data_IF_657812918242
#
_entry.id   IF_657812918242
#
_cell.length_a   1.000
_cell.length_b   1.000
_cell.length_c   1.000
_cell.angle_alpha   90.00
_cell.angle_beta   90.00
_cell.angle_gamma   90.00
#
_symmetry.space_group_name_H-M   'P 1'
#
loop_
_entity.id
_entity.type
_entity.pdbx_description
1 polymer ?
#
# COMPACT_ATOMS: atom_id res chain seq x y z
N UNK A 1 5.36 -1.97 15.83
CA UNK A 1 4.40 -1.02 16.00
C UNK A 1 4.01 -0.72 17.93
N UNK A 2 4.87 -1.17 18.82
CA UNK A 2 4.76 -1.56 19.82
C UNK A 2 4.60 0.52 20.67
N UNK A 3 5.44 1.10 19.95
CA UNK A 3 5.99 2.37 20.27
C UNK A 3 4.96 3.32 19.22
N UNK A 4 4.97 3.06 18.46
CA UNK A 4 4.36 4.21 17.29
C UNK A 4 2.94 4.04 17.09
N UNK A 5 1.86 3.13 18.13
CA UNK A 5 0.64 2.45 18.54
C UNK A 5 0.11 4.10 19.08
N UNK A 6 0.19 4.19 20.06
CA UNK A 6 -0.45 4.82 21.14
C UNK A 6 -0.27 6.33 19.89
N UNK A 7 0.82 6.83 19.83
CA UNK A 7 0.79 8.44 19.59
C UNK A 7 -0.15 8.33 17.97
N UNK A 8 0.09 7.29 17.15
CA UNK A 8 -0.77 7.13 15.81
C UNK A 8 -2.05 7.41 16.20
N UNK A 9 -3.06 6.38 17.08
CA UNK A 9 -4.35 6.35 17.65
C UNK A 9 -4.41 8.02 18.06
N UNK A 10 -3.91 8.71 18.61
CA UNK A 10 -3.90 10.04 19.16
C UNK A 10 -4.33 11.14 18.34
N UNK A 11 -3.08 10.87 17.31
CA UNK A 11 -3.23 11.77 15.87
C UNK A 11 -4.13 12.03 14.95
N UNK A 12 -4.98 10.24 14.86
CA UNK A 12 -6.17 10.36 14.03
C UNK A 12 -6.32 10.66 12.44
N UNK A 13 -5.09 10.91 12.38
CA UNK A 13 -4.72 11.09 10.38
C UNK A 13 -3.68 9.99 10.29
N UNK A 14 -4.16 9.90 9.07
CA UNK A 14 -3.01 9.01 7.75
C UNK A 14 -1.70 9.40 8.35
N UNK A 15 -0.61 8.52 8.38
CA UNK A 15 0.66 9.22 8.44
C UNK A 15 2.08 8.02 7.42
N UNK A 16 3.11 8.02 7.55
CA UNK A 16 3.93 7.00 6.74
C UNK A 16 3.99 5.76 7.41
N UNK A 17 3.19 5.36 8.75
CA UNK A 17 3.15 4.40 9.23
C UNK A 17 1.63 3.41 8.62
N UNK A 18 1.08 4.37 7.63
CA UNK A 18 -0.14 3.76 6.91
C UNK A 18 0.58 3.03 5.99
N UNK A 19 1.20 3.22 5.22
CA UNK A 19 2.36 2.32 3.91
C UNK A 19 3.32 1.40 4.63
N UNK A 20 3.95 2.20 5.44
CA UNK A 20 4.78 0.76 5.74
C UNK A 20 4.94 -0.80 6.07
N UNK A 21 3.56 -0.97 6.06
CA UNK A 21 3.27 -2.51 7.18
C UNK A 21 3.23 -3.36 5.46
N UNK A 22 3.15 -3.19 4.26
CA UNK A 22 3.58 -4.01 2.95
C UNK A 22 5.15 -3.61 2.40
N UNK A 23 5.90 -2.43 2.70
CA UNK A 23 6.85 -1.97 2.82
C UNK A 23 7.94 -3.11 3.15
N UNK A 24 7.66 -3.19 4.90
CA UNK A 24 8.28 -3.92 5.78
C UNK A 24 8.04 -5.19 6.16
N UNK A 25 7.97 -5.63 4.73
CA UNK A 25 6.76 -7.66 5.05
C UNK A 25 8.18 -8.39 5.49
N UNK A 26 8.29 -9.24 6.39
CA UNK A 26 9.27 -9.56 6.81
C UNK A 26 9.59 -10.72 6.16
N UNK A 27 8.76 -11.35 5.74
CA UNK A 27 8.78 -12.17 4.20
C UNK A 27 9.63 -12.12 3.06
N UNK A 28 9.82 -10.64 2.83
CA UNK A 28 10.43 -10.15 1.87
C UNK A 28 9.75 -10.91 0.04
N UNK A 29 8.34 -10.85 -0.10
CA UNK A 29 7.71 -11.16 -1.26
C UNK A 29 8.21 -10.55 -2.22
N UNK A 30 8.75 -11.28 -3.32
CA UNK A 30 9.13 -11.04 -4.53
C UNK A 30 8.12 -10.11 -5.74
N UNK A 31 7.30 -10.64 -5.25
CA UNK A 31 5.71 -10.33 -5.71
C UNK A 31 4.72 -10.44 -4.81
N UNK A 32 3.60 -8.91 -5.29
CA UNK A 32 2.93 -8.49 -3.99
C UNK A 32 1.53 -8.10 -4.86
N UNK A 33 1.16 -7.87 -4.05
CA UNK A 33 -0.54 -6.96 -4.79
C UNK A 33 -1.10 -6.56 -3.56
N UNK A 34 -1.11 -4.73 -3.30
CA UNK A 34 -1.21 -3.73 -2.47
C UNK A 34 -2.27 -3.23 -2.41
N UNK A 35 -3.53 -3.37 -1.82
CA UNK A 35 -4.37 -1.83 -1.50
C UNK A 35 -3.62 -0.47 -1.01
N UNK A 36 -4.00 0.82 -2.33
CA UNK A 36 -3.69 1.68 -1.79
C UNK A 36 -5.47 2.42 -2.51
N UNK A 37 -5.53 3.09 -1.91
CA UNK A 37 -7.18 4.32 -1.65
C UNK A 37 -6.90 5.64 -2.93
N UNK A 38 -5.20 5.80 -2.86
CA UNK A 38 -4.57 7.11 -3.77
C UNK A 38 -3.63 5.69 -4.43
N UNK A 39 -3.76 5.35 -5.90
CA UNK A 39 -3.01 4.79 -6.31
C UNK A 39 -1.70 5.33 -7.17
N UNK A 40 -2.16 6.90 -7.71
CA UNK A 40 -1.06 7.86 -8.64
C UNK A 40 -0.08 8.13 -7.52
N UNK A 41 -0.44 8.15 -6.25
CA UNK A 41 0.54 8.70 -5.14
C UNK A 41 1.15 7.18 -4.62
N UNK A 42 0.90 5.77 -4.32
CA UNK A 42 1.27 4.62 -4.01
C UNK A 42 2.60 3.93 -5.31
N UNK A 43 1.87 4.23 -6.20
CA UNK A 43 2.71 3.83 -7.79
C UNK A 43 4.22 4.89 -7.90
N UNK A 44 3.92 6.40 -7.39
CA UNK A 44 4.67 7.27 -7.87
C UNK A 44 6.21 6.87 -6.44
N UNK A 45 5.29 6.93 -5.34
CA UNK A 45 6.39 6.75 -4.09
C UNK A 45 6.54 5.56 -3.78
N UNK A 46 5.65 3.97 -4.14
CA UNK A 46 6.17 2.70 -3.70
C UNK A 46 7.59 2.40 -4.71
N UNK A 47 7.02 2.44 -5.51
CA UNK A 47 7.82 1.83 -6.96
C UNK A 47 9.33 1.62 -6.54
N UNK A 48 10.18 2.60 -5.86
CA UNK A 48 11.13 3.26 -5.90
C UNK A 48 11.97 2.44 -4.78
N UNK A 49 10.94 2.13 -3.70
CA UNK A 49 10.90 1.43 -2.57
C UNK A 49 12.06 0.07 -2.33
N UNK A 50 10.35 -0.63 -3.60
CA UNK A 50 10.37 -1.78 -3.65
C UNK A 50 11.70 -2.47 -4.37
N UNK A 51 11.82 -1.84 -5.16
CA UNK A 51 12.97 -1.72 -6.13
C UNK A 51 14.38 -1.73 -5.25
N UNK A 52 14.64 -0.61 -4.45
CA UNK A 52 15.76 -0.99 -3.70
C UNK A 52 15.75 -1.94 -2.57
N UNK A 53 14.31 -2.29 -1.93
CA UNK A 53 14.15 -3.88 -1.22
C UNK A 53 14.58 -5.29 -2.33
N UNK A 54 14.81 -5.21 -3.73
CA UNK A 54 15.28 -5.95 -4.42
C UNK A 54 14.36 -6.49 -4.63
N UNK A 55 12.66 -6.50 -4.79
CA UNK A 55 11.25 -7.07 -5.11
C UNK A 55 10.90 -6.25 -5.75
N UNK A 56 10.23 -6.83 -6.63
CA UNK A 56 9.24 -5.88 -7.92
C UNK A 56 8.32 -5.03 -7.90
N UNK A 57 8.51 -3.98 -8.38
CA UNK A 57 6.69 -3.18 -8.69
C UNK A 57 6.20 -3.97 -8.16
N UNK A 58 5.07 -3.43 -6.60
CA UNK A 58 3.59 -4.15 -6.54
C UNK A 58 2.86 -3.66 -7.69
N UNK A 59 1.90 -5.04 -7.35
CA UNK A 59 0.54 -4.40 -7.97
C UNK A 59 -0.38 -3.96 -7.35
N UNK A 60 -0.96 -2.87 -7.78
CA UNK A 60 -1.71 -1.66 -6.81
C UNK A 60 -3.60 -1.89 -7.09
N UNK A 61 -4.16 -2.22 -6.27
CA UNK A 61 -5.20 -2.49 -6.36
C UNK A 61 -6.38 -1.64 -5.39
N UNK A 62 -7.39 -0.57 -6.27
CA UNK A 62 -8.43 0.12 -5.52
C UNK A 62 -9.62 -0.39 -5.82
N UNK A 63 -10.16 -0.19 -4.96
CA UNK A 63 -12.03 -0.85 -5.09
C UNK A 63 -12.51 0.64 -5.22
N UNK A 64 -13.92 0.24 -6.25
CA UNK A 64 -14.93 1.28 -5.69
C UNK A 64 -15.23 1.81 -4.62
N UNK A 65 -15.30 3.35 -4.47
CA UNK A 65 -15.46 4.20 -3.35
C UNK A 65 -14.16 4.26 -2.64
N UNK A 66 -12.99 3.89 -3.27
CA UNK A 66 -11.44 4.24 -2.28
C UNK A 66 -11.57 3.07 -1.45
N UNK A 67 -12.03 1.94 -1.84
CA UNK A 67 -11.62 0.82 -0.76
C UNK A 67 -9.76 0.45 -1.79
N UNK A 68 -9.24 0.10 -0.71
CA UNK A 68 -8.09 -0.19 -1.02
C UNK A 68 -7.87 -2.08 -0.52
N UNK A 69 -8.92 -2.39 -0.99
CA UNK A 69 -9.14 -3.71 -1.53
C UNK A 69 -10.02 -4.08 -3.03
N UNK A 70 -10.28 -5.27 -3.56
CA UNK A 70 -10.89 -5.61 -4.45
C UNK A 70 -12.17 -5.61 -4.03
N UNK A 71 -13.57 -4.53 -4.85
CA UNK A 71 -14.36 -4.33 -4.37
C UNK A 71 -15.40 -5.61 -5.00
N UNK A 72 -16.33 -5.97 -3.96
CA UNK A 72 -16.78 -6.63 -4.25
C UNK A 72 -18.47 -6.46 -5.25
N UNK A 73 -18.93 -5.56 -5.25
CA UNK A 73 -20.18 -4.83 -5.72
C UNK A 73 -19.24 -3.55 -6.69
N UNK A 74 -19.15 -3.28 -7.79
CA UNK A 74 -19.05 -2.14 -8.15
C UNK A 74 -17.32 -2.36 -9.32
N UNK A 75 -16.57 -1.26 -10.16
CA UNK A 75 -15.06 -1.91 -10.51
C UNK A 75 -14.52 -1.97 -9.22
N UNK A 76 -13.53 -2.55 -9.96
CA UNK A 76 -12.12 -2.29 -9.09
C UNK A 76 -10.93 -2.11 -9.82
N UNK A 77 -10.20 -1.47 -9.88
CA UNK A 77 -9.38 -0.61 -10.70
C UNK A 77 -7.46 -1.28 -10.43
N UNK A 78 -6.29 -1.22 -11.75
CA UNK A 78 -5.53 -1.74 -11.16
C UNK A 78 -4.64 -0.74 -11.93
N UNK A 79 -4.05 -0.13 -11.63
CA UNK A 79 -3.11 1.59 -11.62
C UNK A 79 -1.76 0.90 -11.91
N UNK A 80 -0.92 1.08 -13.18
CA UNK A 80 0.24 0.71 -13.00
C UNK A 80 0.85 -0.53 -12.43
N UNK A 81 -0.04 -1.41 -12.85
CA UNK A 81 0.59 -2.80 -12.90
C UNK A 81 1.23 -3.08 -14.20
N UNK A 82 2.39 -3.74 -14.49
CA UNK A 82 2.53 -4.13 -15.50
C UNK A 82 2.03 -4.75 -16.60
#
# INVERSE_FOLDING_TARGET
>A
MRFAGPIRAGLGIPTVFNVLGPLSHPGQPKRQVIGAPDPALAAREWGKVFRTGGSRTPGLVTGDDGLDEGALTGPTRFPGTP
#
